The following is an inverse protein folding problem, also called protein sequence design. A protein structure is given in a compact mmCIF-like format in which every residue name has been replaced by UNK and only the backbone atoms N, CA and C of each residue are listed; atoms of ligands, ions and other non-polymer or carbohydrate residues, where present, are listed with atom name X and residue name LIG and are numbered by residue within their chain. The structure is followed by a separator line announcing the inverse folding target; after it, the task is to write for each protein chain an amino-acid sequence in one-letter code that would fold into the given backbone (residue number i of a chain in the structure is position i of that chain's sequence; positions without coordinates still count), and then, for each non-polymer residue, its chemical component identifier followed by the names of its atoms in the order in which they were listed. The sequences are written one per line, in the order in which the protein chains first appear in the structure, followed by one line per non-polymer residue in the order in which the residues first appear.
data_IF_048081215914
#
_entry.id   IF_048081215914
#
_cell.length_a   1.000
_cell.length_b   1.000
_cell.length_c   1.000
_cell.angle_alpha   90.00
_cell.angle_beta   90.00
_cell.angle_gamma   90.00
#
_symmetry.space_group_name_H-M   'P 1'
#
loop_
_entity.id
_entity.type
_entity.pdbx_description
1 polymer ?
#
# COMPACT_ATOMS: atom_id res chain seq x y z
N UNK A 1 16.86 -16.59 1.20
CA UNK A 1 15.93 -15.93 0.84
C UNK A 1 16.53 -14.50 0.23
N UNK A 2 17.68 -14.64 -0.88
CA UNK A 2 17.80 -13.19 -1.60
C UNK A 2 17.28 -13.68 -3.39
N UNK A 3 17.01 -14.38 -3.70
CA UNK A 3 16.36 -14.65 -4.95
C UNK A 3 15.42 -14.23 -5.61
N UNK A 4 14.26 -13.96 -4.73
CA UNK A 4 13.06 -13.03 -5.31
C UNK A 4 13.30 -11.77 -5.51
N UNK A 5 13.85 -11.13 -4.61
CA UNK A 5 14.40 -9.03 -4.98
C UNK A 5 14.93 -9.30 -6.09
N UNK A 6 15.62 -9.78 -6.72
CA UNK A 6 16.35 -9.91 -7.96
C UNK A 6 15.50 -10.22 -9.18
N UNK A 7 14.69 -11.10 -8.90
CA UNK A 7 13.42 -11.53 -10.07
C UNK A 7 12.82 -10.51 -10.15
N UNK A 8 11.95 -9.97 -9.12
CA UNK A 8 11.01 -9.07 -9.25
C UNK A 8 11.32 -7.70 -9.52
N UNK A 9 12.69 -7.31 -9.48
CA UNK A 9 13.20 -5.67 -9.89
C UNK A 9 13.18 -6.15 -11.59
N UNK A 10 13.66 -7.22 -11.75
CA UNK A 10 13.75 -7.37 -13.21
C UNK A 10 12.52 -7.48 -13.95
N UNK A 11 11.56 -8.24 -12.99
CA UNK A 11 9.98 -8.64 -13.92
C UNK A 11 9.39 -7.27 -14.12
N UNK A 12 9.40 -6.09 -13.06
CA UNK A 12 8.76 -5.07 -13.24
C UNK A 12 9.58 -4.25 -13.75
N UNK A 13 10.53 -4.10 -14.20
CA UNK A 13 11.18 -3.38 -15.04
C UNK A 13 11.02 -3.44 -16.99
N UNK A 14 10.85 -5.06 -17.22
CA UNK A 14 10.19 -5.59 -18.20
C UNK A 14 9.09 -5.60 -18.71
N UNK A 15 8.31 -5.95 -17.59
CA UNK A 15 6.65 -6.10 -17.61
C UNK A 15 5.80 -4.72 -17.30
N UNK A 16 5.96 -4.01 -16.56
CA UNK A 16 5.17 -2.90 -16.29
C UNK A 16 6.06 -1.56 -16.11
N UNK A 17 7.43 -1.69 -16.94
CA UNK A 17 8.23 -0.46 -17.27
C UNK A 17 8.55 0.33 -16.38
N UNK A 18 8.74 0.50 -14.96
CA UNK A 18 8.77 0.81 -13.82
C UNK A 18 9.94 0.31 -13.00
N UNK A 19 10.10 1.47 -11.75
CA UNK A 19 11.84 1.07 -11.34
C UNK A 19 11.82 0.75 -9.81
N UNK A 20 11.83 -0.13 -9.42
CA UNK A 20 11.58 -0.69 -8.02
C UNK A 20 12.86 -1.03 -7.28
N UNK A 21 12.60 -0.10 -6.03
CA UNK A 21 13.60 -0.29 -4.93
C UNK A 21 13.50 -1.44 -4.17
N UNK A 22 13.91 -2.12 -3.94
CA UNK A 22 13.68 -2.90 -2.30
C UNK A 22 14.26 -2.47 -1.82
N UNK A 23 13.52 -1.96 -0.23
CA UNK A 23 14.22 -1.34 1.20
C UNK A 23 14.11 -2.96 1.52
N UNK A 24 14.86 -3.17 1.93
CA UNK A 24 15.75 -4.15 2.80
C UNK A 24 15.83 -3.31 4.49
N UNK A 25 15.24 -4.55 5.65
CA UNK A 25 15.63 -3.57 6.65
C UNK A 25 17.19 -3.92 7.17
N UNK A 26 17.57 -2.89 7.86
CA UNK A 26 19.20 -3.07 8.75
C UNK A 26 19.77 -4.51 9.21
N UNK A 27 20.38 -4.92 8.96
CA UNK A 27 20.96 -6.03 9.44
C UNK A 27 21.25 -5.87 11.28
N UNK A 28 21.14 -6.74 12.21
CA UNK A 28 21.69 -6.73 13.22
C UNK A 28 21.01 -5.53 14.29
N UNK A 29 19.42 -4.96 13.67
CA UNK A 29 18.56 -3.94 14.84
C UNK A 29 17.45 -4.45 15.29
N UNK A 30 17.70 -4.91 16.90
CA UNK A 30 16.57 -5.57 17.42
C UNK A 30 15.67 -4.38 17.55
N UNK A 31 14.21 -4.67 17.28
CA UNK A 31 12.61 -3.63 17.81
C UNK A 31 12.48 -3.30 16.45
N UNK A 32 11.78 -2.04 16.45
CA UNK A 32 11.19 -1.57 15.17
C UNK A 32 11.92 -0.91 14.38
N UNK A 33 11.89 -0.32 13.36
CA UNK A 33 13.08 0.55 12.33
C UNK A 33 12.31 0.96 11.25
N UNK A 34 11.73 2.06 11.55
CA UNK A 34 11.10 3.00 10.49
C UNK A 34 11.46 3.16 8.82
N UNK A 35 11.01 2.48 8.26
CA UNK A 35 11.52 2.26 6.97
C UNK A 35 11.04 3.35 6.12
N UNK A 36 11.54 3.64 5.17
CA UNK A 36 11.15 4.84 4.35
C UNK A 36 9.98 4.52 3.56
N UNK A 37 8.86 5.67 3.34
CA UNK A 37 7.48 5.38 2.39
C UNK A 37 6.77 3.86 3.00
N UNK A 38 7.45 3.57 4.22
CA UNK A 38 6.42 2.42 4.30
C UNK A 38 5.14 2.75 4.96
N UNK A 39 4.93 3.48 5.65
CA UNK A 39 3.75 4.14 6.22
C UNK A 39 2.41 4.16 4.69
N UNK A 40 2.89 4.17 3.49
CA UNK A 40 1.77 4.20 2.87
C UNK A 40 1.42 3.10 2.58
N UNK A 41 1.92 1.91 2.53
CA UNK A 41 1.37 0.40 2.18
C UNK A 41 0.62 0.23 3.62
N UNK A 42 1.30 0.61 4.55
CA UNK A 42 0.34 0.13 5.98
C UNK A 42 -0.63 1.14 6.03
N UNK A 43 -1.17 2.51 5.53
CA UNK A 43 -2.20 3.32 5.61
C UNK A 43 -3.23 2.42 4.95
N UNK A 44 -2.87 1.69 3.00
CA UNK A 44 -3.86 1.80 2.77
C UNK A 44 -4.18 0.69 3.07
N UNK A 45 -3.09 -0.75 4.12
CA UNK A 45 -3.90 -2.05 4.33
C UNK A 45 -4.98 -1.41 5.52
N UNK A 46 -4.19 -0.39 5.87
CA UNK A 46 -5.52 -0.03 7.26
C UNK A 46 -6.73 0.54 6.92
N UNK A 47 -7.21 1.35 5.54
CA UNK A 47 -8.00 1.61 5.17
C UNK A 47 -9.01 0.04 4.48
N UNK A 48 -8.61 -0.81 4.29
CA UNK A 48 -8.89 -2.11 3.73
C UNK A 48 -9.51 -2.85 4.94
N UNK A 49 -8.76 -2.95 5.61
CA UNK A 49 -9.36 -2.92 7.37
C UNK A 49 -10.36 -2.51 7.79
N UNK A 50 -10.53 -1.35 7.84
CA UNK A 50 -11.83 -0.55 8.25
C UNK A 50 -12.89 -1.49 8.18
N UNK A 51 -13.22 -1.97 6.59
CA UNK A 51 -14.13 -2.50 6.17
C UNK A 51 -14.27 -3.86 6.78
N UNK A 52 -15.01 -4.05 7.49
CA UNK A 52 -15.45 -4.80 8.44
C UNK A 52 -15.25 -6.34 7.82
N UNK A 53 -15.99 -6.58 6.60
CA UNK A 53 -16.00 -7.72 5.92
C UNK A 53 -14.45 -8.10 5.38
N UNK A 54 -13.77 -7.02 5.77
CA UNK A 54 -12.04 -7.94 5.26
C UNK A 54 -11.47 -8.35 6.26
N UNK A 55 -11.85 -7.97 7.16
CA UNK A 55 -11.29 -8.47 8.57
C UNK A 55 -12.09 -9.77 9.20
N UNK A 56 -13.35 -10.40 9.31
CA UNK A 56 -14.20 -10.72 9.26
C UNK A 56 -14.87 -11.88 8.42
N UNK A 57 -14.44 -11.33 7.22
CA UNK A 57 -15.08 -12.24 5.82
C UNK A 57 -13.69 -13.79 5.59
N UNK A 58 -13.68 -14.13 5.85
CA UNK A 58 -13.20 -15.82 5.73
C UNK A 58 -14.13 -16.17 4.62
N UNK A 59 -14.24 -15.82 3.41
CA UNK A 59 -14.82 -16.09 2.17
C UNK A 59 -14.30 -17.35 1.83
N UNK A 60 -15.15 -18.47 1.52
CA UNK A 60 -15.43 -19.67 1.04
C UNK A 60 -14.39 -19.79 -0.62
N UNK A 61 -14.76 -18.67 -1.47
CA UNK A 61 -14.14 -18.14 -2.79
C UNK A 61 -13.36 -16.81 -2.43
N UNK A 62 -12.15 -17.31 -3.15
CA UNK A 62 -11.12 -16.10 -3.04
C UNK A 62 -11.64 -15.12 -3.67
N UNK A 63 -12.58 -15.24 -5.31
CA UNK A 63 -13.38 -14.23 -5.92
C UNK A 63 -14.51 -12.94 -5.43
N UNK A 64 -14.79 -13.53 -4.18
CA UNK A 64 -16.06 -12.42 -3.22
C UNK A 64 -14.81 -11.38 -2.90
N UNK A 65 -13.71 -12.10 -2.01
CA UNK A 65 -12.67 -10.77 -0.98
C UNK A 65 -12.50 -9.93 -2.17
N UNK A 66 -11.73 -10.32 -3.62
CA UNK A 66 -11.74 -9.44 -4.33
C UNK A 66 -12.65 -8.63 -5.16
N UNK A 67 -13.85 -8.89 -5.13
CA UNK A 67 -14.91 -8.31 -5.29
C UNK A 67 -15.09 -7.03 -4.39
N UNK A 68 -14.69 -7.22 -2.74
CA UNK A 68 -14.65 -6.28 -1.89
C UNK A 68 -13.65 -5.66 -1.62
N UNK A 69 -12.80 -6.25 -2.00
CA UNK A 69 -11.19 -5.63 -2.12
C UNK A 69 -11.36 -4.52 -3.48
N UNK A 70 -12.14 -4.67 -4.61
CA UNK A 70 -12.48 -3.65 -5.15
C UNK A 70 -13.07 -2.02 -5.10
N UNK A 71 -14.24 -3.07 -4.26
CA UNK A 71 -15.27 -1.67 -3.58
C UNK A 71 -14.90 -0.85 -3.15
N UNK A 72 -14.16 -1.60 -2.13
CA UNK A 72 -13.47 -0.76 -0.64
C UNK A 72 -12.23 0.47 -1.68
N UNK A 73 -11.51 0.21 -2.45
CA UNK A 73 -10.37 1.13 -3.37
C UNK A 73 -11.50 1.95 -3.99
N UNK A 74 -12.33 1.58 -4.77
CA UNK A 74 -13.43 2.58 -5.65
C UNK A 74 -13.62 3.74 -4.82
N UNK A 75 -14.49 3.38 -3.37
CA UNK A 75 -14.83 3.90 -2.70
C UNK A 75 -13.89 4.91 -2.18
N UNK A 76 -12.70 4.36 -1.61
CA UNK A 76 -11.64 5.52 -0.94
C UNK A 76 -10.90 6.46 -2.17
N UNK A 77 -10.80 5.96 -3.27
CA UNK A 77 -10.27 6.88 -3.98
C UNK A 77 -11.61 8.09 -4.95
N UNK A 78 -12.56 7.36 -4.97
CA UNK A 78 -14.05 7.72 -5.18
C UNK A 78 -14.25 9.12 -4.26
N UNK A 79 -14.25 9.18 -2.81
CA UNK A 79 -13.86 9.98 -1.62
C UNK A 79 -12.33 10.79 -2.15
N UNK A 80 -11.79 10.81 -2.24
CA UNK A 80 -10.35 11.84 -2.65
C UNK A 80 -10.52 12.58 -3.34
N UNK A 81 -10.94 12.12 -4.76
CA UNK A 81 -11.34 13.49 -6.28
C UNK A 81 -12.31 13.80 -5.66
N UNK A 82 -14.07 13.41 -4.90
CA UNK A 82 -14.56 14.76 -4.91
C UNK A 82 -14.43 15.02 -3.37
N UNK A 83 -13.76 15.12 -3.02
CA UNK A 83 -13.03 15.39 -1.65
C UNK A 83 -12.84 17.17 -2.29
N UNK A 84 -13.96 18.12 -2.35
CA UNK A 84 -12.53 19.41 -2.45
C UNK A 84 -12.59 20.09 -0.92
N UNK A 85 -11.34 20.35 -1.27
CA UNK A 85 -10.85 20.63 0.23
C UNK A 85 -9.32 21.11 0.26
N UNK A 86 -8.95 22.82 0.18
CA UNK A 86 -7.99 22.91 0.26
C UNK A 86 -6.77 22.17 0.88
N UNK A 87 -5.84 22.08 -0.32
CA UNK A 87 -4.36 21.64 0.33
C UNK A 87 -4.25 22.94 1.15
N UNK A 88 -3.55 23.19 2.70
CA UNK A 88 -3.12 24.02 3.31
C UNK A 88 -1.44 23.88 2.90
N UNK A 89 -1.86 24.72 1.73
CA UNK A 89 -0.36 24.68 1.60
C UNK A 89 0.67 25.59 2.71
N UNK A 90 1.76 24.83 3.24
CA UNK A 90 2.59 25.04 4.29
C UNK A 90 3.78 25.31 3.82
N UNK A 91 3.43 26.87 3.06
CA UNK A 91 4.20 27.82 2.20
C UNK A 91 4.89 28.06 3.61
N UNK A 92 6.03 28.43 3.49
CA UNK A 92 6.95 28.11 4.82
C UNK A 92 7.33 29.60 5.48
N UNK A 93 7.37 29.83 6.82
CA UNK A 93 7.60 31.00 7.21
C UNK A 93 8.99 30.85 7.12
N UNK A 94 8.91 32.25 6.68
CA UNK A 94 10.89 32.35 6.92
C UNK A 94 10.34 33.91 7.62
#
# INVERSE_FOLDING_TARGET
MAVLAGQLTTWSSDFLNVTLKTVSRPRGVKGFVVLPRRWKVERTLGWIMKSRCNVRGYERLPQHSEGHLTWVLITLVTRRITRRGSRKDWTKKS
#
